data_IF_015522109944
#
_entry.id   IF_015522109944
#
_cell.length_a   1.000
_cell.length_b   1.000
_cell.length_c   1.000
_cell.angle_alpha   90.00
_cell.angle_beta   90.00
_cell.angle_gamma   90.00
#
_symmetry.space_group_name_H-M   'P 1'
#
loop_
_entity.id
_entity.type
_entity.pdbx_description
1 polymer ?
#
# COMPACT_ATOMS: atom_id res chain seq x y z
N UNK A 1 -9.39 12.05 -0.41
CA UNK A 1 -9.58 11.44 -0.41
C UNK A 1 -8.32 10.41 -0.51
N UNK A 2 -7.92 9.02 0.37
CA UNK A 2 -6.44 8.42 0.34
C UNK A 2 -6.33 6.76 -0.69
N UNK A 3 -5.60 7.55 -1.61
CA UNK A 3 -5.21 6.69 -2.86
C UNK A 3 -4.29 5.41 -1.88
N UNK A 4 -4.51 4.30 -1.94
CA UNK A 4 -3.58 2.77 -1.83
C UNK A 4 -3.22 2.53 -2.65
N UNK A 5 -2.02 2.68 -3.61
CA UNK A 5 -1.60 1.44 -4.50
C UNK A 5 -0.74 0.51 -3.40
N UNK A 6 -1.22 -0.80 -3.60
CA UNK A 6 -0.63 -1.75 -2.60
C UNK A 6 -0.45 -3.36 -3.99
N UNK A 7 0.42 -3.62 -3.25
CA UNK A 7 0.71 -5.65 -3.36
C UNK A 7 0.85 -5.79 -2.22
N UNK A 8 0.14 -7.52 -2.17
CA UNK A 8 0.01 -8.08 -1.03
C UNK A 8 0.83 -9.63 -1.52
N UNK A 9 1.64 -9.72 -0.81
CA UNK A 9 2.28 -11.04 -0.75
C UNK A 9 1.81 -11.99 0.26
N UNK A 10 1.37 -13.20 0.28
CA UNK A 10 1.36 -13.96 1.46
C UNK A 10 2.88 -15.05 1.34
N UNK A 11 3.67 -15.37 1.82
CA UNK A 11 5.04 -16.15 1.81
C UNK A 11 4.40 -16.98 3.07
N UNK A 12 4.29 -18.99 2.55
CA UNK A 12 3.72 -19.63 2.95
C UNK A 12 5.52 -20.12 3.37
N UNK A 13 5.93 -20.40 4.88
CA UNK A 13 6.75 -21.24 4.98
C UNK A 13 6.25 -21.71 6.97
N UNK A 14 6.71 -22.24 7.62
CA UNK A 14 6.90 -22.81 8.74
C UNK A 14 5.29 -21.53 9.72
N UNK A 15 6.04 -20.32 9.31
CA UNK A 15 5.02 -19.48 10.09
C UNK A 15 4.59 -18.65 8.82
N UNK A 16 3.66 -18.25 8.56
CA UNK A 16 2.78 -17.38 7.38
C UNK A 16 3.38 -15.76 7.92
N UNK A 17 3.77 -15.36 6.59
CA UNK A 17 5.05 -14.43 6.41
C UNK A 17 3.88 -13.23 5.29
N UNK A 18 3.16 -12.11 6.36
CA UNK A 18 2.08 -11.32 4.84
C UNK A 18 3.77 -10.28 4.75
N UNK A 19 3.46 -9.84 3.55
CA UNK A 19 4.59 -8.71 2.57
C UNK A 19 3.64 -7.81 1.81
N UNK A 20 3.55 -6.29 2.76
CA UNK A 20 2.50 -5.64 1.75
C UNK A 20 3.18 -4.23 1.42
N UNK A 21 3.78 -4.25 0.07
CA UNK A 21 4.44 -3.24 -0.47
C UNK A 21 3.11 -2.15 -0.53
N UNK A 22 3.40 -0.54 0.04
CA UNK A 22 2.74 0.02 -0.16
C UNK A 22 3.13 1.49 -0.98
N UNK A 23 2.76 1.91 -2.07
CA UNK A 23 3.06 3.30 -2.18
C UNK A 23 2.88 4.60 -1.32
N UNK A 24 3.91 5.17 -1.21
CA UNK A 24 3.62 6.13 0.11
C UNK A 24 4.41 7.59 -0.62
N UNK A 25 4.08 8.76 0.01
CA UNK A 25 4.29 9.95 -0.31
C UNK A 25 5.64 10.47 0.98
N UNK A 26 6.82 10.45 0.48
CA UNK A 26 8.28 10.51 1.63
C UNK A 26 7.84 9.24 2.64
N UNK A 27 7.55 8.36 2.57
CA UNK A 27 7.75 7.50 2.97
C UNK A 27 6.70 7.35 3.91
N UNK A 28 6.31 8.35 4.16
CA UNK A 28 5.09 8.47 5.68
C UNK A 28 3.73 8.61 5.34
N UNK A 29 3.78 9.22 4.73
CA UNK A 29 2.35 9.79 4.35
C UNK A 29 1.64 9.20 3.17
N UNK A 30 0.20 8.86 2.84
CA UNK A 30 -0.53 8.36 2.24
C UNK A 30 -0.56 9.33 1.03
N UNK A 31 -1.12 8.73 -0.18
CA UNK A 31 -1.05 9.74 -1.66
C UNK A 31 -2.87 10.26 -0.75
N UNK A 32 -2.71 11.63 -1.38
CA UNK A 32 -4.36 12.23 -1.04
C UNK A 32 -4.60 13.01 -2.23
N UNK A 33 -5.89 12.36 -3.03
CA UNK A 33 -6.60 13.44 -4.05
C UNK A 33 -8.03 13.53 -3.78
N UNK A 34 -8.14 14.53 -4.53
CA UNK A 34 -9.79 15.08 -4.90
C UNK A 34 -10.47 14.70 -6.13
N UNK A 35 -10.17 13.53 -6.13
CA UNK A 35 -10.77 12.47 -7.47
C UNK A 35 -12.08 12.10 -6.83
N UNK A 36 -12.40 11.11 -8.13
CA UNK A 36 -13.65 9.79 -7.74
C UNK A 36 -13.31 8.54 -7.83
N UNK A 37 -13.64 7.66 -7.46
CA UNK A 37 -13.25 6.01 -7.38
C UNK A 37 -13.72 6.00 -8.46
N UNK A 38 -14.50 6.26 -9.49
CA UNK A 38 -14.61 5.99 -10.76
C UNK A 38 -13.34 6.38 -11.99
N UNK A 39 -12.60 7.36 -11.26
CA UNK A 39 -11.83 8.30 -12.50
C UNK A 39 -10.29 7.70 -11.72
N UNK A 40 -10.31 7.28 -10.38
CA UNK A 40 -8.26 7.52 -10.36
C UNK A 40 -7.90 6.42 -10.79
N UNK A 41 -8.00 5.40 -11.46
CA UNK A 41 -7.75 4.50 -12.65
C UNK A 41 -7.22 5.36 -13.60
N UNK A 42 -7.96 5.86 -14.45
CA UNK A 42 -7.34 6.64 -15.39
C UNK A 42 -6.78 7.74 -15.74
N UNK A 43 -7.70 8.78 -14.35
CA UNK A 43 -6.97 9.94 -14.51
C UNK A 43 -5.57 10.15 -13.29
N UNK A 44 -4.82 9.03 -12.65
CA UNK A 44 -3.89 9.07 -11.66
C UNK A 44 -3.00 7.93 -11.93
N UNK A 45 -3.75 6.69 -11.78
CA UNK A 45 -3.29 5.20 -11.85
C UNK A 45 -1.89 4.97 -12.88
N UNK A 46 -3.09 5.05 -14.13
CA UNK A 46 -2.31 4.37 -15.33
C UNK A 46 -1.54 5.51 -16.01
N UNK A 47 -1.74 7.56 -15.85
CA UNK A 47 -0.96 8.29 -16.40
C UNK A 47 0.39 8.11 -15.39
N UNK A 48 0.73 7.44 -14.46
CA UNK A 48 1.76 6.83 -13.76
C UNK A 48 2.74 5.81 -13.93
N UNK A 49 2.17 5.08 -14.91
CA UNK A 49 2.25 3.78 -15.05
C UNK A 49 2.14 2.57 -14.07
N UNK A 50 0.88 3.22 -12.88
CA UNK A 50 0.00 1.78 -12.59
C UNK A 50 -0.82 1.41 -12.81
N UNK A 51 -0.90 -0.11 -13.13
CA UNK A 51 -1.98 -0.59 -13.68
C UNK A 51 -2.22 -1.55 -12.21
N UNK A 52 -3.76 -1.68 -12.47
CA UNK A 52 -4.69 -2.63 -11.36
C UNK A 52 -4.54 -4.09 -11.84
N UNK A 53 -4.49 -4.86 -11.10
CA UNK A 53 -5.35 -6.32 -11.14
C UNK A 53 -7.06 -6.34 -11.19
N UNK A 54 -7.47 -5.57 -10.48
CA UNK A 54 -8.77 -5.22 -10.30
C UNK A 54 -9.31 -4.07 -10.42
N UNK A 55 -10.85 -3.84 -10.20
CA UNK A 55 -11.26 -2.74 -9.75
C UNK A 55 -10.86 -2.15 -8.90
N UNK A 56 -10.55 -0.68 -8.23
CA UNK A 56 -10.42 -0.26 -6.98
C UNK A 56 -11.58 -0.51 -5.45
N UNK A 57 -11.46 -0.61 -4.90
CA UNK A 57 -12.42 -0.65 -3.73
C UNK A 57 -12.16 0.12 -2.71
N UNK A 58 -13.17 0.86 -2.31
CA UNK A 58 -13.37 2.15 -1.48
C UNK A 58 -14.11 1.30 -0.67
N UNK A 59 -13.48 2.29 1.30
CA UNK A 59 -13.40 1.65 2.38
C UNK A 59 -12.98 3.07 3.00
N UNK A 60 -14.68 3.44 3.58
CA UNK A 60 -14.18 5.15 4.39
C UNK A 60 -13.58 5.58 3.44
N UNK A 61 -12.58 6.83 3.05
CA UNK A 61 -11.67 7.58 2.62
C UNK A 61 -10.99 6.77 2.01
N UNK A 62 -10.71 5.50 1.98
CA UNK A 62 -9.57 5.40 1.71
C UNK A 62 -9.42 4.13 0.31
N UNK A 63 -9.38 4.84 -1.10
CA UNK A 63 -9.35 3.96 -2.44
C UNK A 63 -8.30 2.55 -2.20
N UNK A 64 -8.69 1.25 -1.76
CA UNK A 64 -7.86 0.65 -2.29
C UNK A 64 -7.49 -0.06 -3.74
N UNK A 65 -6.04 -0.04 -4.00
CA UNK A 65 -5.74 -0.28 -5.78
C UNK A 65 -4.81 -1.14 -5.43
N UNK A 66 -5.17 -2.59 -6.09
CA UNK A 66 -4.31 -3.78 -5.91
C UNK A 66 -3.81 -3.30 -7.14
N UNK A 67 -2.41 -3.62 -6.89
CA UNK A 67 -1.23 -3.36 -8.27
C UNK A 67 -1.27 -4.65 -8.99
N UNK A 68 -1.20 -4.47 -10.45
CA UNK A 68 -0.33 -5.61 -11.21
C UNK A 68 0.95 -5.19 -11.55
N UNK A 69 1.69 -6.02 -10.93
CA UNK A 69 3.41 -6.70 -10.94
C UNK A 69 3.75 -6.49 -12.36
N UNK A 70 2.98 -6.85 -13.46
CA UNK A 70 3.35 -7.81 -14.70
C UNK A 70 3.07 -7.07 -15.58
N UNK A 71 2.29 -5.89 -15.40
CA UNK A 71 1.82 -4.43 -16.36
C UNK A 71 2.88 -3.21 -15.51
N UNK A 72 2.95 -2.94 -14.35
CA UNK A 72 3.32 -1.89 -13.44
C UNK A 72 4.96 -2.16 -13.26
N UNK A 73 5.66 -1.48 -13.89
CA UNK A 73 7.57 -1.55 -13.34
C UNK A 73 7.96 -0.72 -12.05
N UNK A 74 7.81 -1.53 -11.20
CA UNK A 74 8.26 -1.21 -9.81
C UNK A 74 9.84 -0.58 -9.89
N UNK A 75 10.23 -0.55 -11.33
CA UNK A 75 11.97 -0.06 -11.09
C UNK A 75 11.86 1.49 -11.48
N UNK A 76 10.52 2.21 -11.96
CA UNK A 76 10.38 2.96 -12.14
C UNK A 76 9.77 4.20 -11.25
N UNK A 77 9.74 3.54 -10.03
CA UNK A 77 9.44 4.13 -8.61
C UNK A 77 10.97 4.11 -7.26
N UNK A 78 10.73 4.96 -6.65
CA UNK A 78 12.00 4.62 -5.33
C UNK A 78 11.32 4.41 -4.63
N UNK A 79 12.13 3.06 -4.11
CA UNK A 79 12.35 2.46 -2.56
C UNK A 79 12.44 3.22 -1.55
N UNK A 80 11.76 2.71 -0.43
CA UNK A 80 11.63 3.67 0.74
C UNK A 80 13.12 4.62 1.04
N UNK A 81 14.02 3.06 1.22
CA UNK A 81 15.33 3.14 0.95
C UNK A 81 16.36 3.98 0.42
N UNK A 82 15.83 4.66 -0.58
CA UNK A 82 16.56 5.30 -1.30
C UNK A 82 16.00 6.51 -1.24
N UNK A 83 15.24 7.08 -0.75
CA UNK A 83 14.64 8.36 -0.32
C UNK A 83 15.81 9.51 0.49
N UNK A 84 16.58 10.00 0.12
CA UNK A 84 16.52 11.08 1.80
C UNK A 84 15.59 11.22 3.07
N UNK A 85 16.19 11.75 4.20
CA UNK A 85 15.36 11.12 5.14
C UNK A 85 14.08 13.04 5.43
N UNK A 86 14.99 13.92 4.60
CA UNK A 86 14.21 15.45 4.34
C UNK A 86 12.95 15.08 3.05
N UNK A 87 13.25 14.02 2.14
CA UNK A 87 12.38 14.11 1.00
C UNK A 87 10.80 13.72 1.19
N UNK A 88 9.86 14.29 1.81
CA UNK A 88 8.48 14.24 1.71
C UNK A 88 7.55 14.32 0.88
N UNK A 89 7.86 14.50 -0.22
CA UNK A 89 6.69 14.74 -1.25
C UNK A 89 6.97 13.50 -2.81
N UNK A 90 8.35 12.96 -2.80
CA UNK A 90 8.37 11.86 -3.47
C UNK A 90 7.85 10.35 -3.43
N UNK A 91 7.05 9.51 -4.29
CA UNK A 91 6.58 8.59 -4.47
C UNK A 91 7.54 7.30 -4.52
N UNK A 92 7.20 6.93 -3.07
CA UNK A 92 8.61 5.42 -3.21
C UNK A 92 7.13 4.05 -2.79
N UNK A 93 7.86 2.86 -2.97
CA UNK A 93 7.82 1.96 -2.37
C UNK A 93 8.13 1.66 -1.17
N UNK A 94 7.04 1.35 -0.03
CA UNK A 94 7.83 1.02 1.25
C UNK A 94 6.90 -0.48 1.55
N UNK A 95 8.21 -1.23 2.15
CA UNK A 95 7.49 -2.48 2.21
C UNK A 95 7.35 -2.48 4.11
N UNK A 96 6.58 -3.64 4.46
CA UNK A 96 6.30 -3.90 5.48
C UNK A 96 5.61 -5.43 5.45
N UNK A 97 6.17 -6.05 7.17
CA UNK A 97 6.05 -7.26 7.00
C UNK A 97 5.29 -7.35 8.75
N UNK A 98 4.26 -8.46 8.34
CA UNK A 98 3.41 -9.45 9.95
C UNK A 98 3.51 -10.93 9.12
N UNK A 99 3.69 -11.18 10.94
CA UNK A 99 4.11 -13.01 11.11
C UNK A 99 3.17 -13.00 11.58
N UNK A 100 2.48 -14.40 11.29
CA UNK A 100 1.18 -15.22 11.69
C UNK A 100 -0.18 -15.22 11.25
N UNK A 101 -0.95 -15.50 11.46
CA UNK A 101 -2.06 -15.86 10.68
C UNK A 101 -3.19 -14.46 10.84
N UNK A 102 -4.34 -14.57 10.43
CA UNK A 102 -5.24 -13.72 10.59
C UNK A 102 -6.01 -13.63 11.84
N UNK A 103 -5.61 -14.74 12.51
CA UNK A 103 -5.97 -15.41 14.16
C UNK A 103 -4.93 -15.33 15.49
N UNK A 104 -3.73 -15.25 14.69
CA UNK A 104 -2.76 -15.15 15.83
C UNK A 104 -1.43 -14.65 15.13
N UNK A 105 -1.34 -13.35 15.48
CA UNK A 105 -0.27 -12.42 15.39
C UNK A 105 1.39 -12.39 15.87
N UNK A 106 2.46 -13.09 15.88
CA UNK A 106 3.45 -13.39 16.76
C UNK A 106 4.31 -12.44 17.05
N UNK A 107 4.06 -10.93 16.19
CA UNK A 107 4.70 -9.81 16.16
C UNK A 107 3.69 -8.75 15.18
N UNK A 108 2.39 -8.04 16.44
CA UNK A 108 1.35 -7.35 15.94
C UNK A 108 2.71 -5.85 15.62
N UNK A 109 2.04 -5.29 14.57
CA UNK A 109 2.60 -4.21 14.51
C UNK A 109 2.27 -3.39 15.50
N UNK A 110 3.47 -2.18 15.75
CA UNK A 110 3.20 -1.47 16.70
C UNK A 110 2.29 -0.23 16.77
N UNK A 111 0.85 -0.01 17.62
CA UNK A 111 -0.37 0.33 17.05
C UNK A 111 0.29 2.11 16.94
N UNK A 112 1.49 2.24 16.74
CA UNK A 112 2.18 3.70 17.52
C UNK A 112 2.81 3.92 15.64
N UNK A 113 2.81 2.58 15.25
CA UNK A 113 3.02 2.95 13.94
C UNK A 113 1.62 3.14 12.68
N UNK A 114 1.85 4.01 12.41
CA UNK A 114 0.33 5.14 11.11
C UNK A 114 1.57 5.34 9.97
N UNK A 115 0.19 5.64 9.15
CA UNK A 115 0.70 5.51 7.72
C UNK A 115 -0.27 7.24 7.32
N UNK A 116 -0.20 7.89 7.26
CA UNK A 116 -0.52 9.19 7.50
C UNK A 116 -1.59 9.52 8.66
N UNK A 117 -2.89 9.38 8.77
CA UNK A 117 -4.07 9.47 10.01
C UNK A 117 -4.49 7.60 10.16
N UNK A 118 -3.74 6.73 9.49
CA UNK A 118 -4.37 5.84 10.02
C UNK A 118 -3.16 4.86 10.38
N UNK A 119 -3.64 4.11 11.53
CA UNK A 119 -2.73 3.07 12.09
C UNK A 119 -2.75 1.83 10.99
N UNK A 120 -1.43 1.37 10.70
CA UNK A 120 -0.70 0.18 9.93
C UNK A 120 -1.53 -0.87 10.14
N UNK A 121 -2.22 -1.32 11.47
CA UNK A 121 -2.50 -2.75 11.78
C UNK A 121 -4.15 -2.65 10.60
N UNK A 122 -4.36 -1.48 10.75
CA UNK A 122 -6.53 -1.57 10.42
C UNK A 122 -6.17 -1.36 8.66
N UNK A 123 -5.11 -0.27 8.12
CA UNK A 123 -4.74 -0.85 7.13
C UNK A 123 -4.78 -2.41 6.25
N UNK A 124 -3.79 -2.92 6.91
CA UNK A 124 -3.25 -4.33 6.50
C UNK A 124 -4.13 -5.55 7.09
N UNK A 125 -4.77 -5.24 7.92
CA UNK A 125 -6.25 -6.19 7.96
C UNK A 125 -7.05 -5.80 6.83
N UNK A 126 -7.33 -4.85 6.30
CA UNK A 126 -8.47 -4.41 4.90
C UNK A 126 -7.74 -5.21 4.06
N UNK A 127 -6.37 -4.59 3.78
CA UNK A 127 -5.53 -5.23 3.17
C UNK A 127 -5.64 -6.70 2.96
N UNK A 128 -5.92 -8.10 3.48
CA UNK A 128 -5.93 -9.47 3.91
C UNK A 128 -7.00 -9.59 3.69
N UNK A 129 -8.36 -8.72 4.19
CA UNK A 129 -9.39 -9.04 3.77
C UNK A 129 -10.09 -9.16 2.01
N UNK A 130 -9.22 -8.11 1.41
CA UNK A 130 -9.80 -7.61 0.19
C UNK A 130 -8.94 -8.15 -1.06
N UNK A 131 -7.98 -8.93 -0.63
CA UNK A 131 -6.52 -9.46 -1.55
C UNK A 131 -7.11 -10.51 -1.63
#
# INVERSE_FOLDING_TARGET
MFIIPFIHKKIQQQMPIHQYHILTVGGTALWTESCSIRTIEADHLEPNGIYLVRKPILKGDIVYCCVDMHKTNMTDFYTWNELPIEDKETFCWRTFYTFGSKESSWLPISNEKCLGPYPCQELFHTIQTIS
#
